data_IF_332064090867
#
_entry.id   IF_332064090867
#
_cell.length_a   1.000
_cell.length_b   1.000
_cell.length_c   1.000
_cell.angle_alpha   90.00
_cell.angle_beta   90.00
_cell.angle_gamma   90.00
#
_symmetry.space_group_name_H-M   'P 1'
#
loop_
_entity.id
_entity.type
_entity.pdbx_description
1 polymer ?
#
# COMPACT_ATOMS: atom_id res chain seq x y z
N UNK A 1 -18.88 11.87 -25.39
CA UNK A 1 -18.35 10.79 -24.71
C UNK A 1 -17.42 11.45 -23.77
N UNK A 2 -17.62 12.11 -22.31
CA UNK A 2 -16.66 12.54 -21.75
C UNK A 2 -16.72 12.13 -20.24
N UNK A 3 -15.86 10.96 -20.45
CA UNK A 3 -15.95 10.40 -18.99
C UNK A 3 -14.96 11.23 -18.07
N UNK A 4 -15.43 11.72 -17.14
CA UNK A 4 -14.51 12.74 -16.62
C UNK A 4 -14.56 12.25 -15.29
N UNK A 5 -12.81 11.60 -15.48
CA UNK A 5 -12.00 10.39 -14.84
C UNK A 5 -11.27 11.46 -14.14
N UNK A 6 -11.61 12.09 -14.02
CA UNK A 6 -10.11 13.29 -12.75
C UNK A 6 -10.44 12.53 -11.61
N UNK A 7 -9.46 11.42 -11.69
CA UNK A 7 -8.84 10.55 -10.76
C UNK A 7 -7.57 11.68 -10.18
N UNK A 8 -7.88 12.75 -9.09
CA UNK A 8 -6.83 12.82 -8.29
C UNK A 8 -5.25 12.52 -8.13
N UNK A 9 -4.23 13.37 -9.00
CA UNK A 9 -3.05 12.42 -8.76
C UNK A 9 -2.23 12.03 -7.64
N UNK A 10 -2.86 10.67 -7.97
CA UNK A 10 -2.08 9.32 -6.70
C UNK A 10 -0.51 10.50 -6.72
N UNK A 11 -0.13 10.68 -5.09
CA UNK A 11 1.33 11.24 -5.68
C UNK A 11 1.48 9.73 -4.66
N UNK A 12 2.06 9.16 -5.88
CA UNK A 12 3.20 7.84 -5.19
C UNK A 12 4.39 8.58 -5.11
N UNK A 13 4.39 8.53 -3.20
CA UNK A 13 5.98 8.84 -3.06
C UNK A 13 7.01 7.42 -3.28
N UNK A 14 7.96 8.19 -4.13
CA UNK A 14 9.22 7.09 -4.59
C UNK A 14 10.70 6.93 -3.56
N UNK A 15 10.76 5.92 -3.13
CA UNK A 15 11.20 6.17 -2.24
C UNK A 15 12.45 4.35 -2.40
N UNK A 16 12.91 3.98 -1.12
CA UNK A 16 13.53 2.56 -0.84
C UNK A 16 13.43 2.15 0.74
N UNK A 17 12.47 1.79 1.06
CA UNK A 17 11.73 0.88 1.93
C UNK A 17 11.92 -0.75 2.19
N UNK A 18 12.39 -0.55 3.45
CA UNK A 18 12.35 -2.65 3.94
C UNK A 18 10.91 -3.02 4.58
N UNK A 19 10.47 -3.91 3.80
CA UNK A 19 9.10 -4.71 4.30
C UNK A 19 9.44 -5.34 5.85
N UNK A 20 8.67 -4.81 6.72
CA UNK A 20 9.01 -5.01 7.97
C UNK A 20 8.67 -6.51 8.07
N UNK A 21 7.76 -7.51 7.20
CA UNK A 21 7.58 -8.75 7.41
C UNK A 21 8.32 -9.92 6.41
N UNK A 22 8.90 -9.49 5.01
CA UNK A 22 9.28 -9.78 4.12
C UNK A 22 10.43 -9.80 3.97
N UNK A 23 11.34 -8.16 4.34
CA UNK A 23 12.49 -7.88 3.81
C UNK A 23 12.62 -7.57 2.35
N UNK A 24 11.98 -7.60 1.89
CA UNK A 24 11.67 -6.88 0.60
C UNK A 24 11.63 -5.30 0.51
N UNK A 25 12.22 -4.92 -0.97
CA UNK A 25 12.33 -3.63 -1.10
C UNK A 25 10.88 -3.01 -1.69
N UNK A 26 10.59 -1.91 -0.88
CA UNK A 26 9.50 -1.50 -1.69
C UNK A 26 10.17 0.09 -2.33
N UNK A 27 9.69 -0.17 -3.46
CA UNK A 27 9.89 1.36 -4.01
C UNK A 27 9.10 2.95 -4.41
N UNK A 28 7.74 2.18 -3.95
CA UNK A 28 6.69 3.28 -4.04
C UNK A 28 5.12 3.17 -3.36
N UNK A 29 5.04 4.19 -2.58
CA UNK A 29 3.93 4.01 -1.80
C UNK A 29 3.18 5.19 -1.88
N UNK A 30 1.40 5.03 -1.75
CA UNK A 30 0.89 5.67 -2.00
C UNK A 30 0.32 6.77 -0.89
N UNK A 31 1.53 6.73 0.62
CA UNK A 31 1.90 7.56 1.57
C UNK A 31 2.79 7.70 2.36
N UNK A 32 2.97 8.62 2.92
CA UNK A 32 4.72 8.74 3.70
C UNK A 32 4.78 8.36 4.48
N UNK A 33 5.92 7.33 4.66
CA UNK A 33 6.34 6.30 5.76
C UNK A 33 7.13 7.32 6.86
N UNK A 34 5.95 6.80 7.84
CA UNK A 34 6.68 8.31 8.69
C UNK A 34 8.12 7.44 9.91
N UNK A 35 8.29 6.28 9.76
CA UNK A 35 9.76 5.63 9.70
C UNK A 35 8.90 5.05 11.76
N UNK A 36 8.03 5.67 12.20
CA UNK A 36 7.25 4.69 13.43
C UNK A 36 6.35 3.45 13.10
N UNK A 37 5.89 3.24 12.41
CA UNK A 37 5.28 1.94 11.66
C UNK A 37 5.52 1.11 10.93
N UNK A 38 5.47 0.28 11.01
CA UNK A 38 6.19 -0.96 9.93
C UNK A 38 5.34 -1.28 8.61
N UNK A 39 6.20 -0.85 8.01
CA UNK A 39 5.95 -0.76 6.56
C UNK A 39 6.00 -1.98 5.49
N UNK A 40 4.69 -2.38 5.01
CA UNK A 40 4.21 -3.55 4.30
C UNK A 40 4.26 -3.51 2.90
N UNK A 41 5.29 -4.73 2.10
CA UNK A 41 4.56 -4.37 0.36
C UNK A 41 3.48 -4.57 0.55
N UNK A 42 3.31 -4.79 -1.29
CA UNK A 42 1.67 -4.55 -1.31
C UNK A 42 1.16 -6.45 -1.26
N UNK A 43 2.15 -7.11 -1.08
CA UNK A 43 1.77 -8.81 -1.01
C UNK A 43 1.63 -9.22 0.29
N UNK A 44 2.54 -8.44 1.44
CA UNK A 44 2.11 -8.73 2.60
C UNK A 44 0.85 -8.05 2.90
N UNK A 45 0.72 -6.73 2.86
CA UNK A 45 -0.66 -6.15 3.15
C UNK A 45 -2.02 -6.44 2.70
N UNK A 46 -1.93 -7.09 1.08
CA UNK A 46 -3.04 -7.69 0.47
C UNK A 46 -3.43 -9.55 1.58
N UNK A 47 -2.12 -9.94 1.95
CA UNK A 47 -2.39 -11.06 2.75
C UNK A 47 -2.39 -10.83 3.92
N UNK A 48 -2.44 -10.02 4.75
CA UNK A 48 -3.26 -9.41 5.95
C UNK A 48 -4.74 -8.76 5.86
N UNK A 49 -5.00 -8.11 4.44
CA UNK A 49 -6.34 -7.67 4.93
C UNK A 49 -7.44 -9.35 4.23
N UNK A 50 -6.68 -9.75 3.40
CA UNK A 50 -7.52 -11.12 3.17
C UNK A 50 -8.02 -12.15 3.87
N UNK A 51 -6.67 -12.04 5.18
CA UNK A 51 -7.27 -13.37 5.82
C UNK A 51 -8.14 -12.62 7.39
N UNK A 52 -8.66 -11.35 7.28
CA UNK A 52 -9.80 -10.82 7.87
C UNK A 52 -11.36 -11.73 7.32
N UNK A 53 -11.51 -12.74 7.96
CA UNK A 53 -13.03 -12.92 7.16
C UNK A 53 -13.78 -12.23 7.29
N UNK A 54 -14.02 -12.68 5.70
CA UNK A 54 -15.44 -11.69 5.63
C UNK A 54 -16.75 -11.62 6.01
N UNK A 55 -16.95 -10.63 6.94
CA UNK A 55 -17.50 -10.67 8.15
C UNK A 55 -19.09 -10.88 7.24
N UNK A 56 -19.41 -12.13 6.27
CA UNK A 56 -20.86 -12.55 5.56
C UNK A 56 -21.82 -12.66 6.84
N UNK A 57 -22.70 -11.52 7.04
CA UNK A 57 -23.19 -12.50 7.11
C UNK A 57 -24.74 -12.22 6.28
#
# INVERSE_FOLDING_TARGET
MDNQNSFGQRQMHQGNWTCSQCGTEIKELPFMPDGERPIFCRSCHQEKRNSRPQRRF
#
